data_IF_013230337414
#
_entry.id   IF_013230337414
#
_cell.length_a   1.000
_cell.length_b   1.000
_cell.length_c   1.000
_cell.angle_alpha   90.00
_cell.angle_beta   90.00
_cell.angle_gamma   90.00
#
_symmetry.space_group_name_H-M   'P 1'
#
loop_
_entity.id
_entity.type
_entity.pdbx_description
1 polymer ?
#
# COMPACT_ATOMS: atom_id res chain seq x y z
N UNK A 1 -2.23 -19.59 3.84
CA UNK A 1 -0.85 -18.36 3.85
C UNK A 1 -0.77 -17.39 2.57
N UNK A 2 -0.95 -16.32 2.91
CA UNK A 2 -1.13 -14.99 1.91
C UNK A 2 0.48 -15.20 1.39
N UNK A 3 0.62 -15.50 0.11
CA UNK A 3 2.13 -15.84 -0.37
C UNK A 3 2.32 -14.24 -1.12
N UNK A 4 3.48 -13.29 -1.23
CA UNK A 4 3.79 -12.14 -1.66
C UNK A 4 2.69 -12.21 -2.83
N UNK A 5 2.34 -13.01 -3.70
CA UNK A 5 1.45 -12.86 -4.98
C UNK A 5 0.44 -12.11 -4.61
N UNK A 6 -0.31 -12.54 -3.90
CA UNK A 6 -1.30 -12.12 -3.43
C UNK A 6 -1.48 -10.24 -3.29
N UNK A 7 -0.34 -9.43 -2.81
CA UNK A 7 -0.08 -8.16 -2.69
C UNK A 7 0.49 -7.77 -4.06
N UNK A 8 0.79 -8.69 -4.41
CA UNK A 8 1.62 -7.73 -5.84
C UNK A 8 0.49 -7.83 -6.72
N UNK A 9 -0.52 -8.75 -7.05
CA UNK A 9 -1.89 -8.75 -7.70
C UNK A 9 -2.54 -8.05 -7.32
N UNK A 10 -2.90 -7.55 -6.02
CA UNK A 10 -3.73 -6.46 -5.33
C UNK A 10 -3.68 -5.31 -5.53
N UNK A 11 -2.00 -4.95 -5.86
CA UNK A 11 -1.32 -3.68 -5.79
C UNK A 11 -1.37 -3.58 -7.35
N UNK A 12 -1.26 -4.54 -8.49
CA UNK A 12 -1.59 -4.38 -10.08
C UNK A 12 -2.73 -3.84 -10.29
N UNK A 13 -3.79 -4.92 -9.46
CA UNK A 13 -5.25 -4.47 -9.86
C UNK A 13 -5.88 -3.09 -9.71
N UNK A 14 -5.11 -2.68 -8.75
CA UNK A 14 -5.59 -1.13 -8.15
C UNK A 14 -4.49 0.09 -8.72
N UNK A 15 -3.63 0.01 -9.30
CA UNK A 15 -2.82 0.62 -10.09
C UNK A 15 -2.03 1.11 -9.15
N UNK A 16 -1.81 0.75 -7.60
CA UNK A 16 -1.20 0.94 -6.51
C UNK A 16 0.03 0.28 -6.60
N UNK A 17 1.25 1.31 -5.84
CA UNK A 17 2.36 0.52 -5.78
C UNK A 17 2.45 -0.67 -4.67
N UNK A 18 3.51 -1.34 -4.98
CA UNK A 18 3.87 -2.47 -4.23
C UNK A 18 4.00 -2.42 -2.74
N UNK A 19 5.01 -1.47 -2.77
CA UNK A 19 5.46 -1.21 -1.32
C UNK A 19 3.86 -0.37 -0.66
N UNK A 20 3.14 0.32 -1.24
CA UNK A 20 1.86 0.90 -0.39
C UNK A 20 1.21 -0.61 0.25
N UNK A 21 0.96 -1.45 -0.63
CA UNK A 21 0.49 -2.37 -0.56
C UNK A 21 0.46 -3.71 0.47
N UNK A 22 2.01 -3.89 0.56
CA UNK A 22 2.44 -4.53 1.73
C UNK A 22 2.63 -3.98 2.87
N UNK A 23 3.07 -2.00 2.97
CA UNK A 23 2.67 -1.95 4.05
C UNK A 23 1.37 -2.00 5.01
N UNK A 24 -0.15 -1.71 3.88
CA UNK A 24 -1.42 -2.02 4.26
C UNK A 24 -1.84 -3.28 4.61
N UNK A 25 -1.27 -4.71 4.01
CA UNK A 25 -1.64 -5.57 4.34
C UNK A 25 -0.68 -5.91 5.63
N UNK A 26 0.56 -5.44 5.74
CA UNK A 26 0.96 -5.48 7.44
C UNK A 26 0.56 -5.08 7.93
N UNK A 27 -0.26 -3.97 7.99
CA UNK A 27 -1.33 -3.60 8.86
C UNK A 27 -2.24 -3.78 9.18
N UNK A 28 -2.90 -4.26 8.15
CA UNK A 28 -3.94 -5.31 8.39
C UNK A 28 -4.10 -6.74 8.87
N UNK A 29 -2.75 -7.35 9.20
CA UNK A 29 -2.07 -8.66 9.44
C UNK A 29 -2.50 -9.90 8.32
N UNK A 30 -1.87 -9.16 7.19
CA UNK A 30 -2.55 -10.05 5.75
C UNK A 30 -4.27 -10.62 5.96
N UNK A 31 -4.79 -9.85 6.44
CA UNK A 31 -6.45 -9.49 6.53
C UNK A 31 -6.81 -8.60 5.04
N UNK A 32 -7.43 -9.63 3.60
CA UNK A 32 -7.78 -8.77 3.01
C UNK A 32 -8.86 -8.12 2.86
N UNK A 33 -9.81 -7.98 3.79
CA UNK A 33 -11.10 -7.11 4.32
C UNK A 33 -10.28 -6.02 4.39
N UNK A 34 -9.77 -6.13 5.71
CA UNK A 34 -9.07 -5.25 6.74
C UNK A 34 -8.34 -4.16 5.91
N UNK A 35 -7.30 -5.01 4.76
CA UNK A 35 -6.36 -4.06 3.69
C UNK A 35 -7.30 -3.47 2.83
N UNK A 36 -8.63 -3.20 2.37
CA UNK A 36 -8.96 -3.38 1.28
C UNK A 36 -10.00 -2.06 2.17
N UNK A 37 -10.23 -2.48 3.83
CA UNK A 37 -10.73 -1.13 4.45
C UNK A 37 -9.87 -0.09 4.75
N UNK A 38 -8.83 -0.07 4.52
CA UNK A 38 -7.74 0.86 4.82
C UNK A 38 -7.49 1.33 3.66
N UNK A 39 -7.53 0.68 2.09
CA UNK A 39 -7.61 1.24 1.11
C UNK A 39 -8.24 2.12 0.71
N UNK A 40 -9.68 1.84 0.94
CA UNK A 40 -10.69 2.83 0.38
C UNK A 40 -10.64 3.75 1.44
N UNK A 41 -10.50 3.97 2.57
CA UNK A 41 -10.61 4.69 3.67
C UNK A 41 -9.16 5.82 3.51
N UNK A 42 -8.25 5.28 3.54
CA UNK A 42 -7.05 5.90 2.91
C UNK A 42 -5.90 6.18 4.46
N UNK A 43 -5.15 5.94 4.65
CA UNK A 43 -4.03 5.37 5.98
C UNK A 43 -3.22 6.12 5.83
N UNK A 44 -2.68 7.37 6.99
CA UNK A 44 -1.49 8.26 6.33
C UNK A 44 -0.19 7.05 6.98
N UNK A 45 -0.44 6.35 8.23
CA UNK A 45 0.54 5.29 8.59
C UNK A 45 1.14 4.26 7.92
N UNK A 46 0.13 3.58 7.15
CA UNK A 46 0.62 2.85 5.58
C UNK A 46 1.47 3.46 4.76
N UNK A 47 0.91 4.65 4.27
CA UNK A 47 1.97 5.52 3.44
C UNK A 47 3.21 5.66 3.68
N UNK A 48 3.30 6.39 5.33
CA UNK A 48 4.56 6.70 5.88
C UNK A 48 5.61 5.07 5.37
N UNK A 49 4.51 4.25 6.28
CA UNK A 49 5.75 2.70 6.22
C UNK A 49 5.92 2.65 5.12
N UNK A 50 5.26 2.65 3.56
CA UNK A 50 5.63 2.22 2.41
C UNK A 50 6.46 3.32 2.21
N UNK A 51 6.77 4.31 2.09
CA UNK A 51 7.91 5.51 2.14
C UNK A 51 9.67 5.20 2.98
N UNK A 52 9.01 4.63 3.92
CA UNK A 52 10.08 3.82 4.41
C UNK A 52 10.55 2.31 4.23
N UNK A 53 10.09 2.06 3.40
CA UNK A 53 10.38 0.50 2.79
C UNK A 53 11.00 1.17 1.21
N UNK A 54 11.18 1.85 0.90
CA UNK A 54 11.59 2.57 -0.37
C UNK A 54 11.80 3.83 -0.28
N UNK A 55 13.00 3.77 -1.41
CA UNK A 55 13.80 4.89 -1.18
C UNK A 55 13.23 6.20 -2.21
N UNK A 56 12.02 5.83 -3.53
CA UNK A 56 11.36 6.48 -4.08
C UNK A 56 10.81 7.56 -3.96
N UNK A 57 11.13 8.70 -4.19
CA UNK A 57 10.13 10.06 -4.21
C UNK A 57 8.72 10.33 -4.18
N UNK A 58 8.33 9.36 -4.93
CA UNK A 58 6.62 9.24 -5.21
C UNK A 58 6.22 7.71 -5.18
N UNK A 59 5.15 7.56 -4.56
CA UNK A 59 4.24 6.23 -4.94
C UNK A 59 2.72 6.59 -5.36
N UNK A 60 1.95 5.33 -5.65
CA UNK A 60 1.09 5.71 -6.81
C UNK A 60 -0.01 4.83 -5.28
N UNK A 61 -0.64 5.55 -5.27
CA UNK A 61 -2.14 4.70 -4.32
C UNK A 61 -2.94 4.56 -5.30
N UNK A 62 -2.78 3.80 -6.47
CA UNK A 62 -4.23 3.91 -7.35
C UNK A 62 -3.95 4.58 -8.28
N UNK A 63 -4.67 5.60 -8.78
CA UNK A 63 -4.78 6.43 -9.83
C UNK A 63 -3.82 7.87 -9.46
N UNK A 64 -4.00 8.04 -7.98
CA UNK A 64 -3.42 9.15 -6.90
C UNK A 64 -2.05 8.86 -6.53
N UNK A 65 -1.44 9.66 -7.74
CA UNK A 65 0.39 10.28 -7.18
C UNK A 65 0.67 11.14 -5.92
N UNK A 66 1.29 9.50 -4.97
CA UNK A 66 1.66 10.29 -3.27
C UNK A 66 3.26 10.97 -3.79
N UNK A 67 3.37 11.88 -2.96
CA UNK A 67 4.74 12.02 -2.69
C UNK A 67 5.07 11.96 -1.71
N UNK A 68 6.43 11.49 -0.87
CA UNK A 68 7.08 11.55 -0.04
C UNK A 68 7.18 12.77 0.73
N UNK A 69 6.57 13.94 0.51
CA UNK A 69 6.81 15.20 0.71
C UNK A 69 5.55 15.64 1.77
N UNK A 70 4.69 14.79 0.93
CA UNK A 70 3.03 15.63 1.55
C UNK A 70 2.67 14.27 2.46
N UNK A 71 3.49 13.36 2.79
CA UNK A 71 3.11 11.95 4.01
C UNK A 71 3.57 12.92 5.56
#
# INVERSE_FOLDING_TARGET
MADKHDVKSWAEIRETSIEIAEAIFEFAENDETLAQKIWEEGNDEVLIRAFEKTDADHLFWGEEKVDRKNV
#
